data_IF_113403413305
#
_entry.id   IF_113403413305
#
_cell.length_a   1.000
_cell.length_b   1.000
_cell.length_c   1.000
_cell.angle_alpha   90.00
_cell.angle_beta   90.00
_cell.angle_gamma   90.00
#
_symmetry.space_group_name_H-M   'P 1'
#
loop_
_entity.id
_entity.type
_entity.pdbx_description
1 polymer ?
#
# COMPACT_ATOMS: atom_id res chain seq x y z
N UNK A 1 7.88 3.41 -2.38
CA UNK A 1 7.61 4.09 -3.70
C UNK A 1 6.68 5.57 -3.24
N UNK A 2 7.64 6.63 -3.99
CA UNK A 2 6.37 7.80 -4.11
C UNK A 2 6.34 8.22 -4.82
N UNK A 3 5.28 9.05 -5.42
CA UNK A 3 5.49 9.40 -6.48
C UNK A 3 4.21 10.41 -6.48
N UNK A 4 4.52 11.68 -7.26
CA UNK A 4 3.81 13.67 -7.33
C UNK A 4 3.21 13.68 -8.14
N UNK A 5 1.88 13.94 -8.26
CA UNK A 5 0.89 14.16 -9.57
C UNK A 5 0.45 15.72 -9.73
N UNK A 6 0.80 16.14 -10.96
CA UNK A 6 0.04 17.37 -11.12
C UNK A 6 0.58 18.69 -11.84
N UNK A 7 0.32 19.52 -12.11
CA UNK A 7 0.53 20.25 -13.34
C UNK A 7 1.67 21.15 -12.77
N UNK A 8 2.28 20.69 -14.30
CA UNK A 8 3.67 21.90 -14.05
C UNK A 8 4.12 21.98 -15.60
N UNK A 9 4.97 23.36 -16.11
CA UNK A 9 5.29 23.96 -16.70
C UNK A 9 6.95 23.26 -17.30
N UNK A 10 7.43 22.70 -16.82
CA UNK A 10 8.11 21.56 -16.96
C UNK A 10 8.68 20.38 -15.84
N UNK A 11 8.97 19.07 -16.40
CA UNK A 11 9.24 18.24 -15.20
C UNK A 11 9.76 18.54 -14.15
N UNK A 12 10.89 19.36 -14.33
CA UNK A 12 11.85 19.47 -13.51
C UNK A 12 11.39 20.76 -12.10
N UNK A 13 10.45 21.03 -12.11
CA UNK A 13 9.27 21.25 -11.30
C UNK A 13 9.09 20.25 -9.99
N UNK A 14 8.71 19.10 -10.66
CA UNK A 14 7.93 18.10 -9.60
C UNK A 14 9.39 17.30 -8.99
N UNK A 15 9.85 17.41 -10.11
CA UNK A 15 11.35 16.44 -9.91
C UNK A 15 11.94 17.44 -8.47
N UNK A 16 12.11 18.86 -8.40
CA UNK A 16 12.99 19.42 -7.37
C UNK A 16 11.96 19.86 -6.08
N UNK A 17 10.77 19.30 -6.46
CA UNK A 17 9.40 19.71 -5.58
C UNK A 17 9.30 18.33 -4.51
N UNK A 18 9.69 16.87 -5.31
CA UNK A 18 9.76 15.79 -4.89
C UNK A 18 11.15 15.32 -3.76
N UNK A 19 12.33 16.02 -4.86
CA UNK A 19 13.74 15.74 -4.25
C UNK A 19 14.21 16.57 -2.68
N UNK A 20 13.06 18.01 -3.02
CA UNK A 20 13.34 18.68 -1.66
C UNK A 20 12.74 17.84 -0.65
N UNK A 21 11.13 17.36 -0.62
CA UNK A 21 10.73 16.60 0.30
C UNK A 21 10.68 15.58 1.11
N UNK A 22 11.71 14.75 -0.21
CA UNK A 22 11.75 13.44 0.19
C UNK A 22 13.30 13.61 0.94
N UNK A 23 14.19 14.87 0.74
CA UNK A 23 15.71 14.38 1.19
C UNK A 23 16.78 14.38 -0.09
N UNK A 24 16.34 14.05 -0.65
CA UNK A 24 16.98 13.31 -1.90
C UNK A 24 17.62 14.62 -3.09
N UNK A 25 18.63 13.99 -4.11
CA UNK A 25 18.92 15.02 -5.10
C UNK A 25 18.07 14.56 -6.46
N UNK A 26 18.50 15.56 -6.84
CA UNK A 26 18.23 15.55 -9.00
C UNK A 26 18.70 14.27 -9.46
N UNK A 27 19.85 14.33 -8.82
CA UNK A 27 21.25 13.68 -9.48
C UNK A 27 20.77 11.53 -9.57
N UNK A 28 20.19 11.62 -8.34
CA UNK A 28 19.51 10.60 -7.67
C UNK A 28 18.33 10.01 -8.19
N UNK A 29 17.69 11.32 -8.91
CA UNK A 29 16.16 11.03 -9.33
C UNK A 29 16.62 10.58 -10.56
N UNK A 30 17.80 11.14 -11.38
CA UNK A 30 17.81 10.54 -12.53
C UNK A 30 18.51 9.42 -12.33
N UNK A 31 18.63 8.39 -11.87
CA UNK A 31 19.14 7.52 -11.56
C UNK A 31 18.06 6.24 -11.46
N UNK A 32 17.10 6.90 -10.37
CA UNK A 32 15.53 5.65 -9.93
C UNK A 32 14.33 6.38 -10.24
N UNK A 33 14.60 7.75 -10.68
CA UNK A 33 13.02 7.98 -10.76
C UNK A 33 12.75 7.66 -11.92
N UNK A 34 11.38 8.11 -12.30
CA UNK A 34 10.77 7.89 -13.52
C UNK A 34 10.16 9.51 -13.86
N UNK A 35 9.45 9.81 -15.16
CA UNK A 35 8.93 10.99 -15.74
C UNK A 35 7.59 10.59 -16.43
N UNK A 36 6.27 10.73 -16.07
CA UNK A 36 5.21 10.13 -17.27
C UNK A 36 4.44 11.78 -17.51
N UNK A 37 4.11 11.77 -18.99
CA UNK A 37 3.78 13.14 -19.22
C UNK A 37 2.27 12.97 -19.91
N UNK A 38 1.13 13.95 -19.77
CA UNK A 38 0.02 13.88 -20.28
C UNK A 38 -0.53 12.30 -20.27
N UNK A 39 -0.79 11.74 -21.63
CA UNK A 39 -1.65 10.68 -21.47
C UNK A 39 -1.16 9.72 -20.71
N UNK A 40 0.09 9.71 -20.86
CA UNK A 40 1.00 8.54 -20.24
C UNK A 40 0.94 8.60 -18.61
N UNK A 41 0.84 9.97 -18.10
CA UNK A 41 0.48 10.17 -16.36
C UNK A 41 -0.66 9.75 -16.25
N UNK A 42 -1.56 9.72 -17.28
CA UNK A 42 -3.33 9.51 -17.14
C UNK A 42 -3.16 8.03 -17.19
N UNK A 43 -2.65 7.59 -17.48
CA UNK A 43 -2.85 6.02 -17.87
C UNK A 43 -1.93 5.32 -16.88
N UNK A 44 -0.91 5.74 -16.22
CA UNK A 44 -0.05 5.03 -15.04
C UNK A 44 -0.54 5.40 -13.59
N UNK A 45 -1.33 6.62 -13.51
CA UNK A 45 -2.55 6.41 -12.23
C UNK A 45 -3.76 5.55 -12.76
N UNK A 46 -4.09 5.14 -13.51
CA UNK A 46 -5.26 4.28 -13.40
C UNK A 46 -4.64 2.82 -13.26
N UNK A 47 -3.29 2.90 -13.78
CA UNK A 47 -2.44 1.66 -13.20
C UNK A 47 -2.19 1.16 -11.49
N UNK A 48 -1.96 2.46 -11.45
CA UNK A 48 -1.73 2.37 -9.63
C UNK A 48 -2.74 2.32 -8.93
N UNK A 49 -4.10 2.85 -9.12
CA UNK A 49 -4.71 3.12 -8.42
C UNK A 49 -5.74 1.85 -8.56
N UNK A 50 -5.45 0.80 -9.21
CA UNK A 50 -6.21 -0.47 -9.68
C UNK A 50 -5.35 -1.47 -9.06
N UNK A 51 -3.80 -0.93 -8.88
CA UNK A 51 -2.76 -2.03 -8.11
C UNK A 51 -2.01 -2.61 -8.73
N UNK A 52 -2.22 -2.41 -10.24
CA UNK A 52 -1.99 -2.87 -11.44
C UNK A 52 -0.66 -2.88 -11.78
N UNK A 53 0.61 -1.77 -10.73
CA UNK A 53 1.48 -1.22 -11.08
C UNK A 53 2.20 -1.56 -9.72
N UNK A 54 2.33 -2.69 -8.59
CA UNK A 54 2.64 -2.52 -7.33
C UNK A 54 3.24 -4.30 -7.36
N UNK A 55 4.02 -4.48 -6.47
CA UNK A 55 4.72 -5.72 -6.20
C UNK A 55 3.72 -7.13 -5.83
N UNK A 56 2.68 -6.58 -5.65
CA UNK A 56 1.56 -7.34 -4.69
C UNK A 56 0.47 -6.66 -5.78
N UNK A 57 0.01 -7.80 -7.18
CA UNK A 57 -0.95 -7.18 -8.00
C UNK A 57 -2.02 -7.22 -7.16
N UNK A 58 -3.04 -6.24 -7.35
CA UNK A 58 -4.17 -5.53 -6.96
C UNK A 58 -4.37 -5.11 -5.24
N UNK A 59 -3.20 -5.15 -5.04
CA UNK A 59 -3.15 -4.01 -3.57
C UNK A 59 -3.72 -2.77 -3.57
N UNK A 60 -5.06 -2.78 -2.97
CA UNK A 60 -6.39 -1.97 -2.70
C UNK A 60 -5.74 -0.71 -2.01
N UNK A 61 -4.27 -1.31 -0.97
CA UNK A 61 -4.36 -0.05 0.07
C UNK A 61 -3.79 1.48 -0.81
N UNK A 62 -3.18 1.38 -2.17
CA UNK A 62 -2.77 2.27 -2.95
C UNK A 62 -3.77 3.37 -2.75
N UNK A 63 -4.86 2.34 -3.68
CA UNK A 63 -6.01 3.80 -3.89
C UNK A 63 -6.37 4.15 -2.73
N UNK A 64 -6.58 4.07 -1.78
CA UNK A 64 -6.76 4.71 -0.10
C UNK A 64 -5.76 5.63 0.24
N UNK A 65 -4.55 5.18 -0.35
CA UNK A 65 -3.68 6.32 0.34
C UNK A 65 -3.56 7.63 -0.52
N UNK A 66 -3.95 7.35 -2.61
CA UNK A 66 -4.01 8.03 -3.24
C UNK A 66 -5.20 8.99 -2.64
N UNK A 67 -6.80 8.36 -2.37
CA UNK A 67 -7.62 9.40 -2.32
C UNK A 67 -7.14 10.17 -0.90
N UNK A 68 -6.95 9.37 0.01
CA UNK A 68 -6.44 10.20 1.29
C UNK A 68 -5.22 11.75 1.09
N UNK A 69 -4.68 11.38 0.01
CA UNK A 69 -3.59 12.61 -0.34
C UNK A 69 -4.07 13.54 -1.52
N UNK A 70 -5.36 12.95 -2.07
CA UNK A 70 -6.09 13.71 -2.81
C UNK A 70 -6.59 14.71 -1.48
N UNK A 71 -7.88 13.86 -0.94
CA UNK A 71 -8.59 14.78 0.17
C UNK A 71 -8.18 16.08 0.66
N UNK A 72 -6.31 15.27 1.28
CA UNK A 72 -5.74 16.20 1.79
C UNK A 72 -5.02 17.52 0.72
N UNK A 73 -4.93 17.23 -0.49
CA UNK A 73 -4.40 18.46 -1.32
C UNK A 73 -5.87 19.27 -1.62
N UNK A 74 -7.12 18.99 -1.95
CA UNK A 74 -8.02 19.44 -1.91
C UNK A 74 -8.27 20.76 -1.18
N UNK A 75 -8.20 19.78 0.54
CA UNK A 75 -8.53 20.81 1.36
C UNK A 75 -7.48 21.82 1.51
N UNK A 76 -6.21 22.18 1.03
CA UNK A 76 -5.28 23.05 0.83
C UNK A 76 -5.66 24.03 -0.46
N UNK A 77 -6.61 23.58 -1.11
CA UNK A 77 -6.80 24.19 -2.64
C UNK A 77 -5.73 23.98 -3.67
N UNK A 78 -4.94 22.69 -4.02
CA UNK A 78 -3.88 22.65 -4.57
C UNK A 78 -4.60 21.63 -5.72
N UNK A 79 -5.79 21.37 -5.61
CA UNK A 79 -6.74 20.12 -6.38
C UNK A 79 -7.39 21.49 -7.64
N UNK A 80 -7.23 21.20 -8.86
CA UNK A 80 -8.19 21.82 -9.84
C UNK A 80 -9.00 20.63 -9.73
N UNK A 81 -10.57 21.17 -11.13
CA UNK A 81 -11.26 20.30 -11.48
C UNK A 81 -11.09 19.47 -12.18
N UNK A 82 -9.89 19.70 -13.23
CA UNK A 82 -9.44 17.97 -13.41
C UNK A 82 -8.79 16.89 -12.97
N UNK A 83 -7.91 17.42 -11.70
CA UNK A 83 -7.53 16.64 -10.88
C UNK A 83 -8.42 15.55 -10.37
N UNK A 84 -9.41 16.72 -9.89
CA UNK A 84 -10.92 15.84 -8.91
C UNK A 84 -11.47 14.96 -9.65
N UNK A 85 -11.98 15.59 -11.10
CA UNK A 85 -12.60 14.44 -12.19
C UNK A 85 -11.70 12.88 -12.45
N UNK A 86 -10.21 13.39 -12.38
CA UNK A 86 -9.43 12.39 -13.17
C UNK A 86 -9.35 11.43 -11.80
N UNK A 87 -9.09 11.45 -10.62
CA UNK A 87 -8.90 10.80 -9.25
C UNK A 87 -10.17 10.09 -9.19
N UNK A 88 -11.42 10.90 -9.08
CA UNK A 88 -12.94 10.05 -8.86
C UNK A 88 -12.82 9.23 -9.99
N UNK A 89 -12.68 9.32 -11.72
CA UNK A 89 -12.58 8.25 -12.57
C UNK A 89 -11.83 6.98 -11.91
N UNK A 90 -10.85 7.56 -11.25
CA UNK A 90 -9.57 6.04 -11.09
C UNK A 90 -10.11 5.29 -9.89
N UNK A 91 -10.80 6.17 -9.15
CA UNK A 91 -11.49 5.38 -7.70
C UNK A 91 -12.05 4.43 -8.17
N UNK A 92 -13.06 5.30 -8.98
CA UNK A 92 -14.60 4.05 -9.50
C UNK A 92 -13.74 3.36 -10.46
N UNK A 93 -12.76 3.03 -11.46
CA UNK A 93 -12.01 2.37 -12.23
C UNK A 93 -11.42 1.03 -11.17
N UNK A 94 -10.80 1.59 -10.13
CA UNK A 94 -10.42 0.64 -9.34
C UNK A 94 -11.17 -0.25 -8.35
N UNK A 95 -12.43 0.65 -8.23
CA UNK A 95 -13.33 -0.37 -7.50
C UNK A 95 -14.33 -1.43 -8.46
N UNK A 96 -14.49 -0.85 -9.53
CA UNK A 96 -15.14 -2.02 -10.79
C UNK A 96 -14.42 -3.40 -11.11
N UNK A 97 -12.65 -2.58 -11.24
CA UNK A 97 -11.58 -4.10 -11.47
C UNK A 97 -12.05 -4.81 -10.21
N UNK A 98 -12.26 -4.14 -8.87
CA UNK A 98 -11.97 -5.11 -7.74
C UNK A 98 -13.09 -5.77 -7.72
N UNK A 99 -14.53 -5.34 -8.30
CA UNK A 99 -15.55 -6.31 -8.38
C UNK A 99 -15.69 -6.95 -9.53
N UNK A 100 -14.92 -6.56 -10.94
CA UNK A 100 -15.76 -7.39 -11.87
C UNK A 100 -14.42 -8.51 -12.17
N UNK A 101 -13.54 -7.93 -11.84
CA UNK A 101 -11.89 -9.12 -11.85
C UNK A 101 -12.01 -9.80 -10.61
N UNK A 102 -11.00 -11.03 -11.08
CA UNK A 102 -10.51 -12.20 -10.27
C UNK A 102 -9.09 -11.18 -9.20
N UNK A 103 -8.87 -10.29 -9.56
CA UNK A 103 -7.54 -9.82 -9.19
C UNK A 103 -7.70 -9.37 -7.94
N UNK A 104 -8.63 -9.66 -7.03
CA UNK A 104 -8.80 -9.33 -5.41
C UNK A 104 -9.00 -10.75 -4.93
N UNK A 105 -9.20 -11.70 -5.59
CA UNK A 105 -9.35 -12.96 -5.32
C UNK A 105 -8.12 -13.58 -4.10
N UNK A 106 -7.70 -13.26 -4.21
CA UNK A 106 -6.07 -14.26 -3.39
C UNK A 106 -5.28 -12.84 -2.37
N UNK A 107 -4.23 -12.78 -2.57
CA UNK A 107 -3.10 -12.30 -1.54
C UNK A 107 -3.16 -10.28 -2.27
N UNK A 108 -4.22 -9.71 -1.57
CA UNK A 108 -4.32 -8.50 -1.83
C UNK A 108 -3.35 -7.83 -0.81
N UNK A 109 -2.86 -8.16 0.13
CA UNK A 109 -2.11 -7.48 1.50
C UNK A 109 -0.75 -8.23 1.47
N UNK A 110 0.41 -7.04 1.37
CA UNK A 110 1.85 -7.61 2.44
C UNK A 110 1.23 -8.56 3.31
N UNK A 111 0.50 -8.22 4.29
CA UNK A 111 0.34 -9.09 5.79
C UNK A 111 -0.08 -10.40 4.91
N UNK A 112 -0.93 -10.60 3.82
CA UNK A 112 -1.36 -12.27 3.42
C UNK A 112 0.13 -12.93 2.94
N UNK A 113 0.69 -12.08 1.15
CA UNK A 113 1.73 -12.66 0.94
C UNK A 113 2.80 -13.22 1.77
N UNK A 114 2.90 -12.32 2.79
CA UNK A 114 4.42 -12.71 3.96
C UNK A 114 3.56 -14.12 4.61
N UNK A 115 2.55 -13.92 5.04
CA UNK A 115 1.74 -15.75 5.49
C UNK A 115 2.14 -16.72 4.34
N UNK A 116 1.44 -15.95 3.10
CA UNK A 116 1.77 -17.19 1.89
C UNK A 116 3.54 -17.89 1.78
N UNK A 117 4.25 -16.91 1.76
CA UNK A 117 5.41 -17.16 2.01
C UNK A 117 6.37 -17.70 3.04
N UNK A 118 6.08 -17.46 3.98
CA UNK A 118 6.39 -18.33 5.27
C UNK A 118 5.50 -19.94 4.72
N UNK A 119 4.55 -20.28 4.59
CA UNK A 119 3.74 -21.62 5.07
C UNK A 119 4.76 -21.98 3.61
N UNK A 120 4.98 -21.22 2.44
CA UNK A 120 5.46 -22.44 1.13
C UNK A 120 6.97 -22.20 1.37
N UNK A 121 7.66 -21.46 2.82
CA UNK A 121 9.23 -22.17 2.71
C UNK A 121 9.32 -22.77 3.83
N UNK A 122 8.73 -22.60 5.02
CA UNK A 122 9.08 -23.10 6.74
C UNK A 122 8.20 -24.37 6.71
N UNK A 123 8.90 -25.30 6.10
CA UNK A 123 8.11 -26.56 7.10
C UNK A 123 8.01 -26.64 8.73
N UNK A 124 6.72 -27.34 8.64
CA UNK A 124 6.16 -27.56 10.10
C UNK A 124 6.05 -25.97 10.85
N UNK A 125 5.67 -25.27 10.20
CA UNK A 125 5.32 -23.88 11.00
C UNK A 125 4.22 -23.69 12.00
N UNK A 126 3.25 -24.57 11.95
CA UNK A 126 2.35 -24.84 13.04
C UNK A 126 3.10 -25.19 14.37
N UNK A 127 4.20 -25.90 14.37
CA UNK A 127 4.88 -26.18 15.61
C UNK A 127 5.86 -25.68 16.24
N UNK A 128 6.25 -24.26 15.07
CA UNK A 128 7.25 -23.22 15.52
C UNK A 128 6.75 -22.12 16.23
N UNK A 129 7.59 -21.25 17.28
CA UNK A 129 7.53 -20.39 17.69
C UNK A 129 7.32 -19.21 16.59
N UNK A 130 6.32 -18.44 17.04
CA UNK A 130 6.66 -17.21 15.84
C UNK A 130 6.01 -15.96 16.86
N UNK A 131 7.30 -15.32 16.38
CA UNK A 131 7.35 -13.67 16.54
C UNK A 131 6.98 -13.01 15.96
N UNK A 132 5.79 -11.85 16.52
CA UNK A 132 5.02 -11.11 15.40
C UNK A 132 5.51 -9.78 16.22
N UNK A 133 6.78 -8.84 15.75
CA UNK A 133 6.90 -8.03 16.44
C UNK A 133 6.35 -6.16 15.88
N UNK A 134 5.77 -5.51 16.35
CA UNK A 134 4.82 -4.34 16.23
C UNK A 134 3.66 -4.82 15.64
N UNK A 135 2.39 -3.83 15.76
CA UNK A 135 0.81 -4.32 16.21
C UNK A 135 0.40 -3.10 15.38
N UNK A 136 1.08 -2.62 14.47
CA UNK A 136 0.06 -1.63 13.57
C UNK A 136 -0.76 -2.86 12.99
N UNK A 137 -1.61 -1.47 11.40
CA UNK A 137 -2.16 -2.39 10.45
C UNK A 137 -1.50 -3.72 9.38
N UNK A 138 -0.23 -3.66 9.25
CA UNK A 138 0.35 -4.53 8.40
C UNK A 138 0.16 -5.70 9.44
N UNK A 139 0.69 -5.32 11.36
CA UNK A 139 0.94 -6.45 11.90
C UNK A 139 0.00 -7.31 12.43
N UNK A 140 -1.19 -6.56 12.77
CA UNK A 140 -2.29 -6.61 12.61
C UNK A 140 -3.44 -7.63 11.51
N UNK A 141 -3.09 -7.68 10.57
CA UNK A 141 -3.67 -8.30 9.53
C UNK A 141 -2.26 -9.35 8.81
N UNK A 142 -1.18 -9.34 9.70
CA UNK A 142 -0.24 -10.24 9.76
C UNK A 142 -0.66 -11.61 10.39
N UNK A 143 -1.20 -11.32 11.62
CA UNK A 143 -1.52 -12.02 13.11
C UNK A 143 -2.65 -12.65 12.80
N UNK A 144 -3.66 -12.18 12.12
CA UNK A 144 -4.99 -12.48 11.41
C UNK A 144 -4.48 -13.62 11.02
N UNK A 145 -3.99 -13.12 9.52
CA UNK A 145 -3.55 -14.48 8.74
C UNK A 145 -2.63 -15.47 9.13
N UNK A 146 -1.77 -15.11 9.92
CA UNK A 146 -0.94 -16.47 10.58
C UNK A 146 -2.33 -17.38 11.33
N UNK A 147 -2.78 -16.68 12.68
CA UNK A 147 -3.60 -17.73 12.61
C UNK A 147 -4.50 -18.33 11.92
N UNK A 148 -5.33 -17.99 11.37
CA UNK A 148 -6.38 -18.32 10.16
C UNK A 148 -5.40 -19.42 9.60
N UNK A 149 -4.36 -19.63 8.99
CA UNK A 149 -3.93 -20.21 7.87
C UNK A 149 -2.72 -20.96 8.43
N UNK A 150 -2.04 -21.39 9.53
CA UNK A 150 -1.35 -21.96 10.44
C UNK A 150 -2.01 -22.82 11.36
N UNK A 151 -2.58 -22.41 12.01
CA UNK A 151 -3.61 -22.81 12.90
C UNK A 151 -2.50 -23.19 14.10
N UNK A 152 -1.54 -22.31 14.01
CA UNK A 152 -0.36 -22.15 15.37
C UNK A 152 -0.28 -21.70 16.66
N UNK A 153 -0.85 -22.68 17.89
CA UNK A 153 -1.15 -21.62 18.90
C UNK A 153 0.06 -21.30 19.34
N UNK A 154 1.43 -21.21 18.92
CA UNK A 154 2.55 -20.14 19.54
C UNK A 154 2.51 -19.10 19.00
N UNK A 155 2.03 -18.20 19.05
CA UNK A 155 2.28 -17.19 18.69
C UNK A 155 2.40 -15.85 19.42
N UNK A 156 3.84 -15.00 19.55
CA UNK A 156 3.80 -14.10 20.37
C UNK A 156 3.67 -12.55 19.72
N UNK A 157 2.91 -11.71 20.56
CA UNK A 157 3.08 -10.60 19.75
C UNK A 157 3.78 -9.58 20.89
N UNK A 158 4.60 -8.70 19.89
CA UNK A 158 5.42 -8.07 20.80
C UNK A 158 4.81 -6.34 20.17
N UNK A 159 4.68 -5.79 20.65
CA UNK A 159 4.79 -4.46 20.51
C UNK A 159 4.91 -3.08 21.47
N UNK A 160 5.53 -2.16 21.63
CA UNK A 160 5.88 -0.85 22.01
C UNK A 160 4.82 -0.17 23.36
N UNK A 161 3.71 -0.51 23.09
CA UNK A 161 2.16 -0.59 23.84
C UNK A 161 1.70 -1.54 24.15
N UNK A 162 1.92 -2.37 24.97
CA UNK A 162 1.80 -3.85 25.99
C UNK A 162 -0.12 -3.74 25.65
N UNK A 163 -0.56 -2.59 26.14
CA UNK A 163 -2.59 -2.53 25.71
C UNK A 163 -2.85 -2.87 24.38
N UNK A 164 -2.27 -2.78 22.97
CA UNK A 164 -2.19 -2.69 21.94
C UNK A 164 -1.90 -4.32 21.26
N UNK A 165 -0.88 -4.68 21.94
CA UNK A 165 -1.00 -6.11 21.86
C UNK A 165 -1.80 -6.97 22.23
N UNK A 166 -2.18 -6.74 23.41
CA UNK A 166 -2.81 -7.41 24.16
C UNK A 166 -4.32 -7.38 23.82
N UNK A 167 -4.97 -6.35 23.40
CA UNK A 167 -6.26 -5.99 22.69
C UNK A 167 -6.32 -7.18 21.45
N UNK A 168 -5.08 -7.52 20.75
CA UNK A 168 -5.30 -8.14 19.81
C UNK A 168 -5.30 -9.29 19.63
N UNK A 169 -4.38 -10.33 20.58
CA UNK A 169 -4.12 -11.21 21.26
C UNK A 169 -5.73 -11.69 21.93
N UNK A 170 -6.55 -10.93 22.90
CA UNK A 170 -7.66 -11.36 23.45
C UNK A 170 -8.56 -11.19 22.29
N UNK A 171 -8.56 -10.62 20.85
CA UNK A 171 -9.30 -10.58 19.98
C UNK A 171 -9.35 -12.20 19.04
N UNK A 172 -7.54 -12.34 19.08
CA UNK A 172 -7.53 -13.65 18.57
C UNK A 172 -7.53 -14.74 19.06
N UNK A 173 -7.45 -14.44 20.20
CA UNK A 173 -7.38 -16.10 21.36
C UNK A 173 -6.07 -16.56 21.45
N UNK A 174 -4.91 -15.67 21.24
CA UNK A 174 -3.87 -16.59 22.10
C UNK A 174 -3.31 -15.88 23.06
#
# INVERSE_FOLDING_TARGET
RTELHGFASAPQHLIRLLCHHSQGSESEFEVVGYVYQDQDAIAHLFRVGAGLDSQILGDFEIISQLKSSFLQSRSKGLANAFLERLVNSVIQASKRIKNETGISSGATSVAFAAVQYLLARVPDIDKRHILLYGTGKIGRNTCENLVKHTRNPRITLINRTLDKAEAIGGKLQL
#
